data_IF_271537659836
#
_entry.id   IF_271537659836
#
_cell.length_a   1.000
_cell.length_b   1.000
_cell.length_c   1.000
_cell.angle_alpha   90.00
_cell.angle_beta   90.00
_cell.angle_gamma   90.00
#
_symmetry.space_group_name_H-M   'P 1'
#
loop_
_entity.id
_entity.type
_entity.pdbx_description
1 polymer ?
#
# COMPACT_ATOMS: atom_id res chain seq x y z
N UNK A 1 17.56 -0.69 2.02
CA UNK A 1 16.11 -0.93 2.66
C UNK A 1 16.03 -2.45 1.93
N UNK A 2 16.93 -3.62 2.86
CA UNK A 2 16.70 -4.89 2.25
C UNK A 2 15.38 -5.74 2.52
N UNK A 3 14.93 -6.61 2.06
CA UNK A 3 13.59 -7.81 1.81
C UNK A 3 12.46 -6.44 2.77
N UNK A 4 11.84 -5.99 1.77
CA UNK A 4 10.23 -5.82 2.87
C UNK A 4 9.51 -7.19 2.77
N UNK A 5 9.26 -7.37 4.09
CA UNK A 5 8.75 -8.43 4.98
C UNK A 5 7.23 -8.59 3.77
N UNK A 6 7.42 -10.28 3.78
CA UNK A 6 6.35 -10.48 3.50
C UNK A 6 5.02 -10.13 3.63
N UNK A 7 4.58 -9.52 5.26
CA UNK A 7 3.45 -8.96 5.69
C UNK A 7 3.56 -7.52 5.16
N UNK A 8 4.45 -6.91 4.52
CA UNK A 8 4.36 -5.63 4.43
C UNK A 8 4.16 -4.92 3.11
N UNK A 9 3.99 -6.42 1.82
CA UNK A 9 3.92 -6.32 0.29
C UNK A 9 2.21 -6.26 0.52
N UNK A 10 1.78 -5.22 -0.27
CA UNK A 10 0.15 -4.78 -0.79
C UNK A 10 0.18 -5.75 -1.72
N UNK A 11 -1.00 -6.01 -2.33
CA UNK A 11 -1.36 -7.62 -3.13
C UNK A 11 -3.19 -6.68 -3.73
N UNK A 12 -3.53 -5.97 -2.78
CA UNK A 12 -4.88 -5.20 -3.73
C UNK A 12 -4.85 -4.10 -2.60
N UNK A 13 -5.73 -3.25 -3.25
CA UNK A 13 -5.95 -2.02 -2.99
C UNK A 13 -7.51 -1.31 -3.27
N UNK A 14 -8.32 -1.28 -2.73
CA UNK A 14 -9.88 -1.52 -3.02
C UNK A 14 -10.46 -0.10 -2.56
N UNK A 15 -10.95 1.31 -2.97
CA UNK A 15 -11.37 2.07 -2.81
C UNK A 15 -13.14 2.37 -2.45
N UNK A 16 -13.58 2.36 -1.80
CA UNK A 16 -15.46 2.65 -1.51
C UNK A 16 -15.62 3.47 -0.49
N UNK A 17 -16.59 4.40 -0.92
CA UNK A 17 -17.02 5.68 0.15
C UNK A 17 -15.39 6.34 0.31
N UNK A 18 -15.14 6.65 1.14
CA UNK A 18 -14.03 7.46 1.69
C UNK A 18 -13.32 6.90 2.81
N UNK A 19 -12.66 5.19 2.06
CA UNK A 19 -11.44 4.50 2.86
C UNK A 19 -11.50 3.68 1.99
N UNK A 20 -9.36 3.77 2.00
CA UNK A 20 -8.73 2.50 1.40
C UNK A 20 -8.82 1.61 1.99
N UNK A 21 -9.15 0.35 1.52
CA UNK A 21 -9.11 -1.48 1.89
C UNK A 21 -7.33 -1.84 1.93
N UNK A 22 -6.13 -1.85 2.17
CA UNK A 22 -5.08 -2.50 1.60
C UNK A 22 -5.11 -3.79 2.07
N UNK A 23 -5.43 -4.93 0.87
CA UNK A 23 -4.46 -6.11 1.80
C UNK A 23 -2.72 -6.66 1.41
N UNK A 24 -2.69 -7.43 2.12
CA UNK A 24 -0.69 -7.76 2.70
C UNK A 24 -1.21 -8.78 1.91
N UNK A 25 0.62 -9.35 1.50
CA UNK A 25 0.08 -10.91 1.26
C UNK A 25 -0.04 -11.77 2.24
N UNK A 26 0.24 -11.98 3.32
CA UNK A 26 -0.04 -11.58 4.89
C UNK A 26 -1.89 -11.88 4.51
N UNK A 27 -2.10 -11.88 3.96
CA UNK A 27 -4.04 -12.05 3.86
C UNK A 27 -4.56 -10.93 4.87
N UNK A 28 -3.76 -10.01 5.52
CA UNK A 28 -4.44 -8.98 6.33
C UNK A 28 -4.67 -7.81 5.31
N UNK A 29 -5.95 -7.03 6.01
CA UNK A 29 -6.81 -6.14 4.95
C UNK A 29 -6.62 -4.81 6.51
N UNK A 30 -5.93 -3.72 6.01
CA UNK A 30 -6.07 -2.47 6.57
C UNK A 30 -7.06 -1.95 6.00
N UNK A 31 -7.67 -0.86 6.93
CA UNK A 31 -8.30 0.10 6.56
C UNK A 31 -7.74 1.45 6.90
N UNK A 32 -8.09 2.32 5.98
CA UNK A 32 -7.39 3.81 5.78
C UNK A 32 -8.53 4.94 5.51
N UNK A 33 -8.23 5.70 5.84
CA UNK A 33 -9.53 6.98 5.80
C UNK A 33 -8.69 7.72 4.84
N UNK A 34 -9.55 8.12 3.96
CA UNK A 34 -8.56 8.89 2.20
C UNK A 34 -7.87 9.33 2.54
N UNK A 35 -7.36 10.38 3.53
CA UNK A 35 -6.49 11.59 3.86
C UNK A 35 -5.48 10.77 4.61
N UNK A 36 -5.15 9.76 5.14
CA UNK A 36 -4.68 9.13 5.72
C UNK A 36 -3.34 7.98 5.24
N UNK A 37 -4.32 7.53 3.83
CA UNK A 37 -3.14 6.90 3.21
C UNK A 37 -2.45 7.70 2.11
N UNK A 38 -1.52 7.58 2.11
CA UNK A 38 -0.54 8.53 1.11
C UNK A 38 0.06 7.54 0.01
N UNK A 39 0.11 7.92 -1.16
CA UNK A 39 1.24 7.08 -1.96
C UNK A 39 1.67 7.77 -2.79
N UNK A 40 3.11 7.05 -2.71
CA UNK A 40 4.20 7.60 -3.26
C UNK A 40 5.11 6.61 -3.79
N UNK A 41 6.25 7.14 -4.77
CA UNK A 41 7.09 6.51 -5.20
C UNK A 41 8.74 6.12 -4.68
N UNK A 42 9.32 4.92 -4.91
CA UNK A 42 10.61 4.83 -4.69
C UNK A 42 11.32 3.67 -5.43
N UNK A 43 11.70 4.49 -6.75
CA UNK A 43 12.50 3.99 -7.46
C UNK A 43 14.22 3.73 -7.64
N UNK A 44 14.94 4.04 -6.52
CA UNK A 44 15.92 3.77 -6.10
C UNK A 44 16.01 1.96 -5.50
N UNK A 45 17.59 2.17 -5.94
CA UNK A 45 17.93 -0.09 -5.15
C UNK A 45 17.06 -0.06 -4.32
N UNK A 46 17.12 1.14 -3.19
CA UNK A 46 16.48 0.63 -1.71
C UNK A 46 14.97 0.98 -1.72
N UNK A 47 14.16 1.12 -2.98
CA UNK A 47 12.81 0.61 -3.17
C UNK A 47 12.00 -0.49 -3.19
N UNK A 48 11.27 -0.24 -2.98
CA UNK A 48 10.24 -1.64 -3.36
C UNK A 48 10.34 -2.34 -4.72
N UNK A 49 10.44 -3.60 -5.41
CA UNK A 49 10.70 -4.01 -6.34
C UNK A 49 9.35 -4.02 -7.15
N UNK A 50 9.88 -3.47 -8.61
CA UNK A 50 8.59 -3.34 -9.23
C UNK A 50 7.48 -4.41 -9.19
N UNK A 51 6.33 -3.96 -9.18
CA UNK A 51 4.63 -4.56 -9.05
C UNK A 51 4.60 -5.49 -7.85
N UNK A 52 5.88 -4.96 -6.66
CA UNK A 52 5.54 -5.37 -5.51
C UNK A 52 5.17 -4.51 -4.48
N UNK A 53 4.23 -3.64 -4.64
CA UNK A 53 4.38 -2.16 -3.62
C UNK A 53 4.38 -2.93 -2.31
N UNK A 54 4.43 -1.78 -1.38
CA UNK A 54 4.65 -2.01 0.42
C UNK A 54 4.23 -0.89 1.22
N UNK A 55 3.61 -1.33 1.96
CA UNK A 55 2.98 -0.87 3.33
C UNK A 55 3.89 -0.24 4.17
N UNK A 56 4.03 0.89 4.36
CA UNK A 56 4.91 1.56 5.60
C UNK A 56 3.93 2.22 6.12
N UNK A 57 3.88 1.89 7.86
CA UNK A 57 3.44 2.57 9.12
C UNK A 57 2.39 1.86 9.68
N UNK A 58 2.10 0.67 9.11
CA UNK A 58 0.61 0.23 9.87
C UNK A 58 1.03 -0.27 11.24
N UNK A 59 1.04 0.39 12.29
CA UNK A 59 2.14 0.16 13.57
C UNK A 59 0.75 0.57 14.59
N UNK A 60 0.98 0.06 15.58
CA UNK A 60 0.24 0.86 16.71
C UNK A 60 0.14 2.10 17.38
N UNK A 61 0.29 3.14 16.54
CA UNK A 61 0.12 4.56 17.41
C UNK A 61 -0.32 5.64 15.87
N UNK A 62 -1.03 4.89 14.72
CA UNK A 62 -1.38 5.92 13.83
C UNK A 62 -2.22 5.52 12.76
N UNK A 63 -3.33 5.61 12.57
CA UNK A 63 -4.41 5.81 11.66
C UNK A 63 -3.54 5.75 10.29
N UNK A 64 -2.63 6.35 9.96
CA UNK A 64 -1.83 6.70 8.72
C UNK A 64 -0.97 6.08 8.43
N UNK A 65 -0.64 5.83 7.07
CA UNK A 65 0.32 4.78 5.99
C UNK A 65 0.76 5.20 5.00
N UNK A 66 1.65 4.52 4.29
CA UNK A 66 2.29 4.65 2.90
C UNK A 66 2.20 3.87 2.36
N UNK A 67 1.80 3.93 0.94
CA UNK A 67 2.00 2.62 -0.05
C UNK A 67 3.26 3.03 -0.76
N UNK A 68 4.24 2.58 -0.90
CA UNK A 68 5.34 2.54 -1.83
C UNK A 68 5.38 2.08 -3.06
N UNK A 69 5.68 2.12 -4.41
CA UNK A 69 5.30 1.88 -5.52
C UNK A 69 6.98 1.94 -6.03
N UNK A 70 7.36 1.29 -7.07
CA UNK A 70 8.58 1.29 -7.51
C UNK A 70 8.33 2.56 -8.42
N UNK A 71 7.40 2.91 -9.09
CA UNK A 71 7.59 3.55 -10.17
C UNK A 71 5.51 4.34 -10.19
N UNK A 72 5.35 5.42 -10.83
CA UNK A 72 4.24 6.04 -10.85
C UNK A 72 3.04 5.23 -11.68
N UNK A 73 3.59 4.95 -12.47
CA UNK A 73 2.45 3.86 -13.56
C UNK A 73 1.95 2.84 -12.80
N UNK A 74 2.50 2.35 -11.70
CA UNK A 74 2.10 1.06 -11.08
C UNK A 74 0.82 1.73 -9.95
N UNK A 75 0.50 3.17 -9.82
CA UNK A 75 -0.44 3.41 -8.37
C UNK A 75 -1.98 2.90 -9.49
N UNK A 76 -2.58 3.78 -10.44
CA UNK A 76 -3.24 3.48 -10.93
C UNK A 76 -4.22 2.16 -11.06
N UNK A 77 -3.08 1.32 -11.63
CA UNK A 77 -3.38 -0.27 -11.94
C UNK A 77 -4.07 -1.30 -10.97
N UNK A 78 -3.13 -0.60 -9.68
CA UNK A 78 -3.26 -1.54 -7.93
C UNK A 78 -4.94 -1.06 -7.21
N UNK A 79 -4.97 -0.10 -7.77
CA UNK A 79 -6.40 0.64 -7.28
C UNK A 79 -7.82 0.06 -8.25
N UNK A 80 -8.56 -0.24 -7.13
CA UNK A 80 -10.22 -0.71 -7.72
C UNK A 80 -11.03 -0.27 -7.08
N UNK A 81 -11.86 0.59 -7.72
CA UNK A 81 -13.14 1.31 -7.02
C UNK A 81 -13.92 -0.17 -7.07
N UNK A 82 -14.02 -1.12 -5.73
CA UNK A 82 -14.89 -1.86 -5.30
C UNK A 82 -15.36 -1.44 -3.64
N UNK A 83 -16.75 -1.78 -3.72
CA UNK A 83 -16.97 -2.27 -2.03
C UNK A 83 -16.88 -3.73 -2.19
N UNK A 84 -16.85 -3.77 -0.86
CA UNK A 84 -16.87 -5.35 -0.51
C UNK A 84 -18.57 -5.96 -0.84
#
# INVERSE_FOLDING_TARGET
MRELDLVSRVTMIRYCGDAYRVTTADRKTHIFWEFNLRFKTGGSPDGPPAGKPALIGAGMQGDRATVVFARPEEISPFLQRQCP
#
